data_IF_549332539649
#
_entry.id   IF_549332539649
#
_cell.length_a   1.000
_cell.length_b   1.000
_cell.length_c   1.000
_cell.angle_alpha   90.00
_cell.angle_beta   90.00
_cell.angle_gamma   90.00
#
_symmetry.space_group_name_H-M   'P 1'
#
loop_
_entity.id
_entity.type
_entity.pdbx_description
1 polymer ?
#
# COMPACT_ATOMS: atom_id res chain seq x y z
N UNK A 1 11.21 -1.91 13.31
CA UNK A 1 10.08 -2.65 13.20
C UNK A 1 10.62 -3.89 12.50
N UNK A 2 9.95 -4.84 13.69
CA UNK A 2 9.88 -6.54 13.07
C UNK A 2 9.10 -7.32 12.27
N UNK A 3 9.39 -7.88 11.74
CA UNK A 3 8.73 -8.81 10.13
C UNK A 3 7.10 -9.09 11.01
N UNK A 4 6.82 -9.43 12.12
CA UNK A 4 5.73 -9.71 13.25
C UNK A 4 4.89 -8.72 13.18
N UNK A 5 4.80 -7.07 13.00
CA UNK A 5 3.68 -6.19 12.95
C UNK A 5 3.46 -5.96 11.52
N UNK A 6 4.62 -6.39 10.64
CA UNK A 6 3.68 -5.86 9.45
C UNK A 6 2.78 -7.12 8.85
N UNK A 7 2.81 -8.21 9.35
CA UNK A 7 1.89 -9.59 9.35
C UNK A 7 0.50 -9.15 9.92
N UNK A 8 0.49 -8.84 11.06
CA UNK A 8 -0.82 -8.34 11.94
C UNK A 8 -1.49 -7.35 11.14
N UNK A 9 -0.82 -6.22 10.89
CA UNK A 9 -1.44 -5.08 10.42
C UNK A 9 -2.07 -5.19 9.42
N UNK A 10 -1.40 -6.18 8.84
CA UNK A 10 -1.87 -7.21 7.08
C UNK A 10 -3.44 -7.75 7.19
N UNK A 11 -2.80 -8.80 8.26
CA UNK A 11 -4.33 -9.42 8.71
C UNK A 11 -5.26 -8.08 9.08
N UNK A 12 -5.19 -7.30 9.99
CA UNK A 12 -6.21 -6.58 10.59
C UNK A 12 -6.75 -5.94 9.38
N UNK A 13 -6.10 -5.20 8.77
CA UNK A 13 -6.21 -4.41 6.67
C UNK A 13 -7.27 -5.44 6.18
N UNK A 14 -6.64 -6.55 6.03
CA UNK A 14 -7.72 -7.56 5.04
C UNK A 14 -9.13 -7.61 5.55
N UNK A 15 -9.01 -7.97 7.02
CA UNK A 15 -10.64 -8.08 7.85
C UNK A 15 -11.29 -6.61 7.53
N UNK A 16 -10.96 -5.58 7.58
CA UNK A 16 -11.41 -4.39 7.56
C UNK A 16 -11.74 -3.82 6.43
N UNK A 17 -10.94 -4.19 4.99
CA UNK A 17 -11.08 -4.05 3.54
C UNK A 17 -12.09 -4.66 3.27
N UNK A 18 -12.31 -6.06 4.05
CA UNK A 18 -13.55 -7.04 3.50
C UNK A 18 -12.74 -8.25 2.90
N UNK A 19 -11.53 -8.65 2.70
CA UNK A 19 -10.78 -9.16 2.00
C UNK A 19 -11.33 -11.26 2.80
N UNK A 20 -11.88 -11.84 1.98
CA UNK A 20 -11.55 -13.13 2.19
C UNK A 20 -10.35 -13.89 2.90
N UNK A 21 -10.09 -14.43 3.67
CA UNK A 21 -8.63 -14.95 3.88
C UNK A 21 -8.16 -16.13 3.54
N UNK A 22 -8.99 -16.64 2.53
CA UNK A 22 -8.67 -17.72 1.61
C UNK A 22 -8.22 -17.41 0.42
N UNK A 23 -8.03 -15.90 0.13
CA UNK A 23 -7.77 -15.20 -0.89
C UNK A 23 -5.77 -15.40 -1.36
N UNK A 24 -5.16 -15.07 -2.82
CA UNK A 24 -3.75 -15.43 -2.35
C UNK A 24 -3.30 -14.15 -2.18
N UNK A 25 -2.08 -14.14 -1.17
CA UNK A 25 -1.52 -13.02 -0.74
C UNK A 25 -0.42 -12.47 -1.45
N UNK A 26 0.06 -11.74 -1.77
CA UNK A 26 1.21 -11.58 -2.53
C UNK A 26 2.19 -10.82 -1.98
N UNK A 27 3.68 -11.01 -1.43
CA UNK A 27 4.20 -10.22 -0.44
C UNK A 27 5.31 -9.68 -1.97
N UNK A 28 5.53 -8.08 -1.88
CA UNK A 28 6.54 -7.66 -2.52
C UNK A 28 7.54 -6.91 -2.09
N UNK A 29 8.51 -6.03 -2.34
CA UNK A 29 9.45 -4.85 -2.29
C UNK A 29 9.59 -4.36 -3.39
N UNK A 30 9.82 -2.78 -2.88
CA UNK A 30 9.75 -1.58 -3.74
C UNK A 30 10.91 -0.94 -3.24
N UNK A 31 12.10 -0.37 -3.50
CA UNK A 31 13.24 0.44 -3.14
C UNK A 31 13.05 0.05 -0.98
N UNK A 32 13.13 -1.63 -0.97
CA UNK A 32 13.60 -1.94 0.03
C UNK A 32 12.25 -1.59 1.31
N UNK A 33 11.41 -1.46 0.84
CA UNK A 33 9.66 -0.76 1.45
C UNK A 33 8.80 -2.42 1.09
N UNK A 34 8.44 -3.23 2.11
CA UNK A 34 7.73 -4.36 1.52
C UNK A 34 5.92 -3.62 1.46
N UNK A 35 5.13 -4.65 0.65
CA UNK A 35 4.10 -4.02 0.53
C UNK A 35 3.36 -5.11 0.20
N UNK A 36 2.02 -5.55 0.26
CA UNK A 36 1.27 -6.74 -0.31
C UNK A 36 0.16 -6.66 -1.20
N UNK A 37 -0.19 -7.19 -2.50
CA UNK A 37 -1.12 -7.31 -3.66
C UNK A 37 -2.14 -8.64 -2.95
N UNK A 38 -3.56 -8.42 -2.86
CA UNK A 38 -4.80 -8.69 -3.16
C UNK A 38 -5.75 -8.40 -3.50
N UNK A 39 -6.12 -9.13 -4.26
CA UNK A 39 -8.05 -8.63 -4.83
C UNK A 39 -7.14 -7.22 -5.50
N UNK A 40 -6.65 -6.94 -6.35
CA UNK A 40 -6.45 -5.71 -7.07
C UNK A 40 -6.45 -4.50 -5.84
N UNK A 41 -5.71 -4.81 -4.95
CA UNK A 41 -5.57 -3.84 -3.73
C UNK A 41 -4.26 -4.03 -3.52
N UNK A 42 -3.56 -2.63 -3.14
CA UNK A 42 -2.21 -3.01 -2.54
C UNK A 42 -1.73 -2.04 -0.80
N UNK A 43 -1.30 -2.61 -0.06
CA UNK A 43 -0.97 -2.70 0.85
C UNK A 43 0.09 -2.08 1.31
N UNK A 44 0.18 -0.68 1.43
CA UNK A 44 1.80 -0.38 2.11
C UNK A 44 1.48 0.21 3.32
N UNK A 45 1.88 -0.32 4.30
CA UNK A 45 1.39 -0.85 6.22
C UNK A 45 2.74 -0.15 6.90
N UNK A 46 4.11 0.11 6.66
CA UNK A 46 4.62 0.19 7.26
C UNK A 46 5.46 1.40 6.91
N UNK A 47 6.24 2.58 8.15
CA UNK A 47 6.66 3.84 8.34
C UNK A 47 7.30 4.12 6.85
N UNK A 48 7.71 5.19 6.61
CA UNK A 48 8.99 5.53 5.60
C UNK A 48 8.45 5.62 4.41
N UNK A 49 7.04 5.06 3.84
CA UNK A 49 6.32 5.25 2.29
C UNK A 49 6.56 6.64 1.94
N UNK A 50 7.10 6.56 0.58
CA UNK A 50 7.36 8.10 -0.13
C UNK A 50 6.67 8.20 -1.23
N UNK A 51 6.89 9.20 -1.95
CA UNK A 51 6.46 9.67 -3.30
C UNK A 51 7.48 8.43 -4.16
N UNK A 52 8.08 8.37 -4.00
CA UNK A 52 9.41 7.28 -5.29
C UNK A 52 8.63 5.90 -4.33
N UNK A 53 8.66 5.35 -3.68
CA UNK A 53 8.33 4.23 -3.78
C UNK A 53 6.75 3.86 -4.13
N UNK A 54 5.70 4.58 -4.39
CA UNK A 54 4.78 4.59 -4.42
C UNK A 54 4.97 4.82 -6.32
N UNK A 55 5.80 5.75 -6.45
CA UNK A 55 6.19 5.59 -8.32
C UNK A 55 6.80 3.95 -8.51
N UNK A 56 7.72 3.25 -7.77
CA UNK A 56 8.28 2.18 -8.38
C UNK A 56 7.17 1.01 -8.12
N UNK A 57 5.85 1.06 -7.16
CA UNK A 57 5.12 0.25 -7.20
C UNK A 57 4.06 0.42 -8.15
N UNK A 58 3.78 1.51 -8.83
CA UNK A 58 2.96 1.59 -9.75
C UNK A 58 3.38 1.46 -11.23
N UNK A 59 4.82 1.94 -11.60
CA UNK A 59 5.29 1.34 -12.43
C UNK A 59 5.53 -0.22 -12.84
N UNK A 60 5.65 -1.06 -11.19
CA UNK A 60 5.84 -2.10 -11.65
C UNK A 60 4.95 -3.38 -11.53
N UNK A 61 3.84 -2.50 -10.55
CA UNK A 61 3.00 -3.29 -10.45
C UNK A 61 1.37 -2.84 -10.63
N UNK A 62 1.58 -1.73 -12.12
CA UNK A 62 0.02 -0.66 -11.90
C UNK A 62 -0.85 -1.50 -12.41
N UNK A 63 -1.01 -2.68 -13.41
CA UNK A 63 -1.64 -3.62 -13.91
C UNK A 63 -2.46 -4.53 -13.07
N UNK A 64 -1.83 -4.91 -11.63
CA UNK A 64 -1.92 -6.10 -10.75
C UNK A 64 -3.33 -5.57 -9.89
N UNK A 65 -3.39 -4.19 -9.50
CA UNK A 65 -3.93 -3.08 -8.77
C UNK A 65 -4.69 -2.01 -8.70
N UNK A 66 -5.78 -1.27 -8.40
CA UNK A 66 -7.29 -0.32 -8.49
C UNK A 66 -6.62 0.60 -7.49
N UNK A 67 -6.78 -0.09 -6.73
CA UNK A 67 -6.64 0.67 -5.04
C UNK A 67 -5.10 0.70 -4.33
N UNK A 68 -4.46 1.36 -3.75
CA UNK A 68 -3.46 1.54 -2.98
C UNK A 68 -3.85 2.16 -1.52
N UNK A 69 -3.95 1.18 -0.41
CA UNK A 69 -3.95 1.60 1.26
C UNK A 69 -3.05 1.78 1.74
N UNK A 70 -2.84 2.68 2.83
CA UNK A 70 -1.79 3.00 3.29
C UNK A 70 -2.10 3.94 4.93
N UNK A 71 -1.72 3.16 5.90
CA UNK A 71 -2.03 4.02 7.33
C UNK A 71 -1.45 5.25 7.52
N UNK A 72 -2.31 5.65 8.20
CA UNK A 72 -1.86 7.47 8.43
C UNK A 72 -0.50 7.84 8.76
N UNK A 73 -0.01 7.02 9.29
CA UNK A 73 1.52 7.63 10.20
C UNK A 73 2.28 6.50 9.37
N UNK A 74 2.45 5.91 8.27
CA UNK A 74 3.09 5.38 7.32
C UNK A 74 3.92 6.59 6.85
N UNK A 75 3.21 7.73 5.76
CA UNK A 75 4.48 8.27 5.15
C UNK A 75 5.53 8.73 6.10
N UNK A 76 6.66 8.69 5.28
CA UNK A 76 7.94 9.63 5.62
C UNK A 76 7.88 10.56 6.13
N UNK A 77 8.24 11.76 7.27
CA UNK A 77 8.22 12.87 7.70
C UNK A 77 7.75 13.54 7.08
N UNK A 78 8.42 14.00 5.56
CA UNK A 78 8.03 15.10 4.52
C UNK A 78 7.23 14.51 3.32
N UNK A 79 6.62 13.55 3.74
CA UNK A 79 5.72 13.00 2.32
C UNK A 79 4.18 13.43 2.63
N UNK A 80 3.28 13.90 1.89
CA UNK A 80 1.97 14.27 1.64
C UNK A 80 1.13 13.15 1.28
N UNK A 81 0.08 13.41 1.97
CA UNK A 81 -1.23 12.45 0.78
C UNK A 81 -1.30 12.67 -0.62
N UNK A 82 -1.06 14.32 -0.62
CA UNK A 82 -1.20 14.60 -2.22
C UNK A 82 0.33 14.32 -2.84
N UNK A 83 1.37 14.20 -2.26
CA UNK A 83 2.45 13.67 -3.22
C UNK A 83 2.52 12.18 -3.17
N UNK A 84 1.69 11.82 -2.60
CA UNK A 84 1.57 10.09 -2.79
C UNK A 84 0.32 10.01 -3.87
N UNK A 85 -0.67 10.62 -3.66
CA UNK A 85 -1.78 10.91 -4.92
C UNK A 85 -1.42 11.35 -6.10
N UNK A 86 -0.87 12.00 -6.35
CA UNK A 86 -0.03 12.27 -7.54
C UNK A 86 1.00 11.50 -8.24
N UNK A 87 1.75 10.78 -7.30
CA UNK A 87 2.53 9.48 -7.79
C UNK A 87 1.68 8.50 -7.85
N UNK A 88 0.32 8.12 -7.98
CA UNK A 88 -0.54 6.72 -8.27
C UNK A 88 -1.32 7.58 -9.79
N UNK A 89 -1.63 8.59 -9.66
CA UNK A 89 -2.27 9.04 -11.26
C UNK A 89 -1.45 9.17 -12.01
N UNK A 90 0.13 9.09 -12.13
CA UNK A 90 0.83 9.09 -13.26
C UNK A 90 0.19 7.77 -13.89
N UNK A 91 -0.18 6.93 -13.65
CA UNK A 91 -0.14 5.48 -13.67
C UNK A 91 -1.43 5.40 -14.85
N UNK A 92 -1.07 4.87 -15.66
CA UNK A 92 -2.46 4.32 -16.89
C UNK A 92 -3.73 4.05 -16.21
N UNK A 93 -4.82 4.49 -16.02
CA UNK A 93 -6.11 3.81 -15.48
C UNK A 93 -6.74 4.75 -14.53
N UNK A 94 -8.26 4.09 -14.18
CA UNK A 94 -8.26 4.77 -12.59
C UNK A 94 -8.19 3.89 -11.22
N UNK A 95 -7.06 4.90 -11.03
CA UNK A 95 -6.20 4.28 -9.76
C UNK A 95 -6.71 5.61 -8.42
N UNK A 96 -6.89 4.53 -7.42
CA UNK A 96 -7.37 5.20 -6.26
C UNK A 96 -6.26 5.29 -5.30
N UNK A 97 -6.49 6.00 -4.24
CA UNK A 97 -5.14 5.86 -2.42
C UNK A 97 -6.35 6.51 -1.48
N UNK A 98 -6.21 5.34 -0.85
CA UNK A 98 -6.72 5.60 0.38
C UNK A 98 -6.39 5.38 1.83
N UNK A 99 -6.38 6.48 2.87
CA UNK A 99 -5.52 6.41 3.80
C UNK A 99 -6.32 5.71 4.82
N UNK A 100 -6.05 4.33 5.72
CA UNK A 100 -6.45 3.62 6.59
C UNK A 100 -6.29 4.69 7.93
N UNK A 101 -7.54 4.59 8.77
CA UNK A 101 -7.28 5.09 10.46
C UNK A 101 -7.77 4.19 10.92
N UNK A 102 -6.83 3.11 11.68
CA UNK A 102 -7.20 2.48 12.98
C UNK A 102 -6.77 3.24 14.15
N UNK A 103 -8.06 3.30 14.90
CA UNK A 103 -8.00 3.56 16.37
C UNK A 103 -7.67 2.85 17.09
#
# INVERSE_FOLDING_TARGET
>A
MSAENFDRLLFETLLETGVMLDRPLHLHEALSYPFALCERRCYCLTEGLTQEIVREIVESHGLEFDTLYYLGDCPAARTSHAELEAAIKLSPGDKGIEMLNFY
#
